data_IF_471943090097
#
_entry.id   IF_471943090097
#
_cell.length_a   1.000
_cell.length_b   1.000
_cell.length_c   1.000
_cell.angle_alpha   90.00
_cell.angle_beta   90.00
_cell.angle_gamma   90.00
#
_symmetry.space_group_name_H-M   'P 1'
#
loop_
_entity.id
_entity.type
_entity.pdbx_description
1 polymer ?
#
# COMPACT_ATOMS: atom_id res chain seq x y z
N UNK A 1 -25.62 -49.35 -16.78
CA UNK A 1 -26.53 -48.63 -15.90
C UNK A 1 -25.71 -48.69 -14.56
N UNK A 2 -24.96 -47.60 -13.76
CA UNK A 2 -24.32 -48.46 -12.85
C UNK A 2 -24.38 -46.50 -11.97
N UNK A 3 -25.06 -46.53 -11.02
CA UNK A 3 -24.84 -45.61 -10.36
C UNK A 3 -24.48 -45.55 -9.07
N UNK A 4 -23.32 -44.74 -9.07
CA UNK A 4 -22.12 -44.14 -8.10
C UNK A 4 -21.26 -42.92 -8.28
N UNK A 5 -21.59 -42.00 -9.07
CA UNK A 5 -20.77 -40.92 -9.73
C UNK A 5 -21.45 -40.09 -9.11
N UNK A 6 -21.70 -39.51 -7.92
CA UNK A 6 -22.59 -38.25 -7.11
C UNK A 6 -21.37 -37.10 -6.14
N UNK A 7 -20.39 -37.00 -6.44
CA UNK A 7 -19.14 -35.88 -5.78
C UNK A 7 -19.99 -35.49 -4.22
N UNK A 8 -19.44 -36.37 -3.35
CA UNK A 8 -20.75 -35.78 -1.75
C UNK A 8 -20.12 -34.10 -1.81
N UNK A 9 -20.98 -32.99 -1.92
CA UNK A 9 -20.81 -31.71 -2.25
C UNK A 9 -19.66 -31.38 -0.74
N UNK A 10 -20.03 -32.08 0.18
CA UNK A 10 -19.57 -31.99 1.38
C UNK A 10 -17.63 -32.02 1.64
N UNK A 11 -17.24 -32.96 0.56
CA UNK A 11 -15.76 -33.06 0.49
C UNK A 11 -14.96 -32.00 -0.23
N UNK A 12 -15.76 -30.84 -0.78
CA UNK A 12 -15.36 -29.89 -1.28
C UNK A 12 -14.60 -28.85 -0.17
N UNK A 13 -15.41 -28.66 0.57
CA UNK A 13 -15.09 -27.88 1.38
C UNK A 13 -13.92 -28.36 2.46
N UNK A 14 -14.27 -29.48 2.97
CA UNK A 14 -13.20 -29.92 3.63
C UNK A 14 -11.50 -29.86 2.62
N UNK A 15 -11.72 -30.06 1.46
CA UNK A 15 -10.36 -29.57 0.62
C UNK A 15 -9.84 -28.48 0.06
N UNK A 16 -10.75 -27.20 0.31
CA UNK A 16 -10.48 -26.06 -0.04
C UNK A 16 -9.55 -25.74 1.45
N UNK A 17 -10.40 -25.84 2.72
CA UNK A 17 -9.75 -25.60 4.28
C UNK A 17 -8.77 -25.81 4.27
N UNK A 18 -8.02 -27.15 3.80
CA UNK A 18 -6.77 -28.28 3.99
C UNK A 18 -5.47 -27.21 3.15
N UNK A 19 -6.57 -26.84 1.88
CA UNK A 19 -5.32 -26.10 1.01
C UNK A 19 -4.67 -25.03 1.38
N UNK A 20 -6.04 -24.39 2.21
CA UNK A 20 -6.17 -22.70 2.84
C UNK A 20 -5.37 -22.46 3.92
N UNK A 21 -5.08 -23.69 4.94
CA UNK A 21 -3.64 -23.98 5.86
C UNK A 21 -2.49 -24.23 5.60
N UNK A 22 -2.71 -25.17 4.75
CA UNK A 22 -1.31 -25.79 4.24
C UNK A 22 -0.16 -24.76 3.63
N UNK A 23 -0.42 -23.54 3.45
CA UNK A 23 0.13 -22.47 2.86
C UNK A 23 0.23 -22.80 1.59
N UNK A 24 0.70 -22.24 0.26
CA UNK A 24 0.51 -22.46 -0.97
C UNK A 24 2.05 -23.33 -1.66
N UNK A 25 2.07 -24.29 -2.08
CA UNK A 25 3.36 -25.08 -2.92
C UNK A 25 3.50 -24.83 -3.34
N UNK A 26 5.15 -24.51 -2.88
CA UNK A 26 6.35 -23.93 -3.72
C UNK A 26 6.47 -24.54 -5.43
N UNK A 27 6.29 -23.72 -5.98
CA UNK A 27 6.84 -24.08 -7.60
C UNK A 27 6.17 -25.35 -8.36
N UNK A 28 5.00 -25.44 -7.93
CA UNK A 28 4.10 -26.18 -9.27
C UNK A 28 4.34 -25.70 -11.00
N UNK A 29 4.35 -26.23 -12.08
CA UNK A 29 3.91 -25.56 -13.41
C UNK A 29 2.58 -24.94 -13.59
N UNK A 30 2.41 -23.35 -13.73
CA UNK A 30 1.89 -22.45 -13.43
C UNK A 30 0.82 -23.08 -14.46
N UNK A 31 -0.64 -23.36 -13.75
CA UNK A 31 -2.40 -23.94 -14.88
C UNK A 31 -1.69 -22.90 -16.11
N UNK A 32 -1.58 -23.79 -17.29
CA UNK A 32 -1.88 -22.39 -18.88
C UNK A 32 -3.35 -22.10 -18.53
N UNK A 33 -3.02 -20.78 -18.38
CA UNK A 33 -4.52 -20.03 -18.24
C UNK A 33 -3.70 -18.72 -17.32
N UNK A 34 -2.94 -18.34 -16.44
CA UNK A 34 -2.36 -17.34 -15.60
C UNK A 34 -0.95 -17.11 -16.73
N UNK A 35 -1.04 -16.40 -17.75
CA UNK A 35 0.27 -16.54 -18.74
C UNK A 35 -0.04 -14.73 -18.07
N UNK A 36 1.47 -14.42 -17.57
CA UNK A 36 1.80 -13.29 -16.75
C UNK A 36 2.27 -12.55 -18.09
N UNK A 37 1.24 -11.39 -18.32
CA UNK A 37 1.48 -10.93 -19.92
C UNK A 37 3.04 -10.79 -20.32
N UNK A 38 3.31 -11.18 -21.24
CA UNK A 38 5.07 -10.81 -22.17
C UNK A 38 5.37 -9.34 -21.71
N UNK A 39 4.37 -8.38 -21.71
CA UNK A 39 4.08 -7.19 -21.97
C UNK A 39 3.14 -6.34 -21.60
N UNK A 40 3.06 -5.96 -19.84
CA UNK A 40 1.93 -5.70 -19.16
C UNK A 40 1.61 -4.19 -19.88
N UNK A 41 0.46 -4.03 -20.11
CA UNK A 41 -0.12 -2.47 -21.00
C UNK A 41 -0.78 -1.46 -19.88
N UNK A 42 -0.82 -2.60 -19.03
CA UNK A 42 -1.87 -1.63 -17.71
C UNK A 42 -1.35 -1.74 -16.50
N UNK A 43 -1.37 -0.85 -14.97
CA UNK A 43 -0.67 -1.26 -14.05
C UNK A 43 -0.99 -1.92 -13.22
N UNK A 44 -1.91 -2.52 -13.39
CA UNK A 44 -2.16 -4.20 -12.79
C UNK A 44 -1.02 -4.53 -13.18
N UNK A 45 -0.78 -5.04 -14.63
CA UNK A 45 0.29 -5.90 -15.51
C UNK A 45 1.35 -5.56 -14.88
N UNK A 46 2.29 -4.32 -14.75
CA UNK A 46 3.24 -4.07 -14.11
C UNK A 46 3.55 -4.64 -12.31
N UNK A 47 2.43 -4.49 -11.78
CA UNK A 47 2.84 -4.79 -10.41
C UNK A 47 2.64 -6.61 -10.05
N UNK A 48 1.61 -6.98 -10.75
CA UNK A 48 2.37 -8.51 -10.60
C UNK A 48 3.44 -9.13 -11.20
N UNK A 49 3.99 -8.27 -12.19
CA UNK A 49 5.14 -8.75 -12.80
C UNK A 49 6.56 -8.18 -11.67
N UNK A 50 6.54 -6.96 -10.98
CA UNK A 50 7.53 -6.80 -10.12
C UNK A 50 7.35 -7.68 -9.03
N UNK A 51 8.49 -8.03 -8.80
CA UNK A 51 9.02 -9.23 -7.73
C UNK A 51 8.91 -8.93 -6.67
N UNK A 52 8.33 -8.28 -6.08
CA UNK A 52 7.88 -7.16 -4.80
C UNK A 52 8.26 -7.59 -3.82
N UNK A 53 8.13 -9.16 -3.67
CA UNK A 53 8.66 -9.90 -2.31
C UNK A 53 10.24 -10.11 -2.51
N UNK A 54 10.69 -10.44 -3.66
CA UNK A 54 12.33 -10.42 -3.96
C UNK A 54 12.71 -9.26 -3.34
N UNK A 55 12.60 -8.32 -3.83
CA UNK A 55 12.92 -6.74 -3.49
C UNK A 55 12.88 -6.73 -1.63
N UNK A 56 11.75 -7.01 -1.08
CA UNK A 56 11.45 -6.72 0.39
C UNK A 56 12.48 -7.94 1.45
N UNK A 57 12.46 -8.85 0.84
CA UNK A 57 14.18 -10.21 1.49
C UNK A 57 15.53 -9.48 1.07
N UNK A 58 15.24 -8.89 0.16
CA UNK A 58 17.04 -9.38 -0.41
C UNK A 58 17.65 -7.29 -0.24
N UNK A 59 16.11 -6.74 -0.13
CA UNK A 59 16.67 -4.78 0.19
C UNK A 59 16.46 -4.71 1.61
N UNK A 60 17.49 -4.59 2.36
CA UNK A 60 17.37 -3.96 4.01
C UNK A 60 17.10 -2.86 3.57
N UNK A 61 17.39 -1.93 2.56
CA UNK A 61 17.22 -0.46 2.46
C UNK A 61 15.85 -0.19 2.42
N UNK A 62 15.35 -1.19 1.47
CA UNK A 62 13.58 -0.70 1.18
C UNK A 62 12.82 -1.50 2.19
N UNK A 63 13.67 -2.46 2.96
CA UNK A 63 12.94 -2.90 4.07
C UNK A 63 12.33 -1.93 5.50
N UNK A 64 13.67 -1.27 5.88
CA UNK A 64 13.75 0.07 6.50
C UNK A 64 12.83 1.21 5.95
N UNK A 65 13.27 1.07 4.86
CA UNK A 65 12.90 3.06 4.57
C UNK A 65 11.45 3.07 4.68
N UNK A 66 10.47 1.81 3.84
CA UNK A 66 9.02 1.67 4.36
C UNK A 66 8.68 1.67 5.70
N UNK A 67 9.25 0.99 6.44
CA UNK A 67 9.08 1.56 8.11
C UNK A 67 9.25 2.66 8.33
N UNK A 68 10.59 3.57 8.03
CA UNK A 68 11.07 5.13 8.38
C UNK A 68 10.03 5.99 7.57
N UNK A 69 9.68 5.42 6.48
CA UNK A 69 8.01 6.46 5.61
C UNK A 69 6.87 6.19 6.65
N UNK A 70 6.69 4.85 6.86
CA UNK A 70 5.30 5.19 8.16
C UNK A 70 5.33 6.02 8.95
N UNK A 71 6.95 5.73 9.56
CA UNK A 71 6.94 6.77 11.11
C UNK A 71 7.06 7.49 10.59
N UNK A 72 7.85 8.28 9.51
CA UNK A 72 7.69 9.69 9.35
C UNK A 72 6.16 10.40 9.46
N UNK A 73 5.59 9.90 8.20
CA UNK A 73 4.03 9.80 7.90
C UNK A 73 3.21 10.12 9.14
N UNK A 74 3.30 8.88 10.17
CA UNK A 74 2.44 9.40 11.51
C UNK A 74 2.94 10.94 12.00
N UNK A 75 4.44 10.76 12.33
CA UNK A 75 5.09 11.90 13.04
C UNK A 75 4.41 13.46 12.39
N UNK A 76 4.56 13.31 11.20
CA UNK A 76 4.43 14.78 10.59
C UNK A 76 3.02 14.82 10.37
N UNK A 77 1.79 14.46 10.72
CA UNK A 77 0.61 14.37 10.75
C UNK A 77 0.32 14.86 12.18
N UNK A 78 0.56 14.01 13.27
CA UNK A 78 0.60 15.29 14.24
C UNK A 78 1.11 16.56 14.69
N UNK A 79 2.56 16.63 13.66
CA UNK A 79 3.07 17.93 13.72
C UNK A 79 2.36 19.30 13.05
N UNK A 80 1.90 18.20 11.73
CA UNK A 80 0.77 19.36 11.12
C UNK A 80 -0.39 19.36 11.64
N UNK A 81 -0.99 18.62 12.45
CA UNK A 81 -2.35 18.96 13.34
C UNK A 81 -1.36 20.16 14.95
N UNK A 82 -0.80 20.10 14.93
CA UNK A 82 -0.38 21.10 16.35
C UNK A 82 0.20 22.35 15.78
N UNK A 83 0.40 22.52 14.69
CA UNK A 83 0.58 23.88 13.54
C UNK A 83 -0.71 24.73 13.29
N UNK A 84 -1.36 23.56 12.82
CA UNK A 84 -2.86 23.40 12.18
C UNK A 84 -4.15 24.09 13.43
N UNK A 85 -3.32 24.18 14.97
CA UNK A 85 -3.66 24.86 15.85
C UNK A 85 -4.91 26.19 15.74
N UNK A 86 -6.39 26.37 15.74
CA UNK A 86 -6.89 27.18 15.83
C UNK A 86 -6.25 29.05 16.17
N UNK A 87 -5.55 28.76 17.78
CA UNK A 87 -4.61 30.00 18.12
C UNK A 87 -3.53 30.42 17.21
N UNK A 88 -2.55 29.48 16.80
CA UNK A 88 -1.58 29.54 15.65
C UNK A 88 -2.02 30.17 14.03
N UNK A 89 -3.09 29.44 14.03
CA UNK A 89 -3.72 30.18 12.74
C UNK A 89 -4.26 31.71 12.59
N UNK A 90 -4.70 32.19 13.94
CA UNK A 90 -4.90 33.26 14.13
C UNK A 90 -3.71 34.36 14.48
N UNK A 91 -2.64 33.86 14.81
CA UNK A 91 -1.52 34.69 15.47
C UNK A 91 -1.12 34.80 13.38
N UNK A 92 -1.24 33.85 13.06
CA UNK A 92 -0.31 34.02 11.69
C UNK A 92 -0.93 34.75 10.46
N UNK A 93 -2.40 34.44 10.73
CA UNK A 93 -2.92 35.53 10.05
C UNK A 93 -2.68 37.39 10.91
N UNK A 94 -2.52 37.39 11.71
CA UNK A 94 -1.79 38.81 12.11
C UNK A 94 -0.40 39.29 11.96
N UNK A 95 0.16 38.73 12.04
CA UNK A 95 1.39 38.41 11.48
C UNK A 95 1.50 38.88 9.89
N UNK A 96 0.63 38.05 9.04
CA UNK A 96 0.42 38.57 7.56
C UNK A 96 0.32 39.37 7.46
N UNK A 97 -0.93 40.49 8.42
CA UNK A 97 -1.65 41.52 7.93
C UNK A 97 -0.35 43.03 8.36
N UNK A 98 0.27 42.74 9.53
CA UNK A 98 1.27 43.58 9.63
C UNK A 98 2.54 43.36 8.61
N UNK A 99 3.21 41.92 8.50
CA UNK A 99 4.11 41.73 6.89
C UNK A 99 3.39 42.86 6.01
N UNK A 100 2.18 42.67 5.26
CA UNK A 100 1.39 43.48 4.15
C UNK A 100 1.63 45.19 4.47
N UNK A 101 1.44 45.50 5.56
CA UNK A 101 1.26 47.08 6.26
C UNK A 101 2.67 47.67 5.86
N UNK A 102 4.11 46.41 6.62
CA UNK A 102 4.95 47.16 6.20
C UNK A 102 5.40 47.11 4.89
N UNK A 103 4.94 46.41 4.12
CA UNK A 103 5.73 46.25 2.59
C UNK A 103 5.03 47.45 1.97
N UNK A 104 3.67 47.73 2.41
CA UNK A 104 3.37 48.54 1.59
C UNK A 104 3.47 50.40 2.08
N UNK A 105 4.06 50.18 3.42
CA UNK A 105 4.89 51.42 3.78
C UNK A 105 6.34 51.53 2.93
N UNK A 106 6.66 50.23 2.88
CA UNK A 106 8.55 50.46 2.34
C UNK A 106 8.19 50.56 1.01
N UNK A 107 7.02 50.43 0.13
CA UNK A 107 7.52 50.75 -1.03
C UNK A 107 6.43 51.48 -1.74
N UNK A 108 5.96 52.84 -0.81
CA UNK A 108 5.32 54.35 -0.73
C UNK A 108 6.64 55.42 -0.26
#
# INVERSE_FOLDING_TARGET
>A
MHPSQRPDRLRGITFALSKFLAGAPKEGPHPKGWRLQTYPVNWGGYITHFPMRHYYENSWMLRYFLVSACFTLILMHKITNLSYSPENVKKFAELRKSWADEAEKHWK
#
